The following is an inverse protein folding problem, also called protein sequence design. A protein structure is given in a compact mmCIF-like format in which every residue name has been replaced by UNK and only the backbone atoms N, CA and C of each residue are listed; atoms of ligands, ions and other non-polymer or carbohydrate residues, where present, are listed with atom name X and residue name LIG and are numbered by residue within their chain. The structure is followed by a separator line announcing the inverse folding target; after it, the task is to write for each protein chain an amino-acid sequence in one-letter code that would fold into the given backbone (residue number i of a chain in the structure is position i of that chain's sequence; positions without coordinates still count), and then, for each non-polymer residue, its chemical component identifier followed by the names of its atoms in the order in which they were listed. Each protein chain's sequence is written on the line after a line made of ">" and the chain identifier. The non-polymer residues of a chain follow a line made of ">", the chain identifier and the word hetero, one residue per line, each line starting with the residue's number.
data_IF_015085980204
#
_entry.id   IF_015085980204
#
_cell.length_a   1.000
_cell.length_b   1.000
_cell.length_c   1.000
_cell.angle_alpha   90.00
_cell.angle_beta   90.00
_cell.angle_gamma   90.00
#
_symmetry.space_group_name_H-M   'P 1'
#
loop_
_entity.id
_entity.type
_entity.pdbx_description
1 polymer ?
#
# COMPACT_ATOMS: atom_id res chain seq x y z
N UNK A 1 1.42 19.35 -12.55
CA UNK A 1 1.82 17.87 -12.66
C UNK A 1 2.01 17.61 -10.66
N UNK A 2 0.55 17.21 -10.41
CA UNK A 2 0.67 16.81 -9.22
C UNK A 2 1.93 15.41 -8.60
N UNK A 3 2.97 16.08 -7.73
CA UNK A 3 3.54 14.67 -7.48
C UNK A 3 3.23 13.91 -6.75
N UNK A 4 3.90 12.60 -7.37
CA UNK A 4 3.32 10.80 -6.55
C UNK A 4 3.50 11.22 -4.71
N UNK A 5 3.15 10.58 -4.30
CA UNK A 5 3.43 9.68 -2.46
C UNK A 5 4.99 9.55 -3.03
N UNK A 6 5.37 9.95 -1.75
CA UNK A 6 7.17 9.37 -1.73
C UNK A 6 6.51 7.86 -1.03
N UNK A 7 5.85 7.57 -0.18
CA UNK A 7 5.45 6.45 0.63
C UNK A 7 4.15 5.70 -0.28
N UNK A 8 3.91 4.90 -0.17
CA UNK A 8 3.28 3.83 -0.61
C UNK A 8 2.85 2.13 -0.09
N UNK A 9 1.40 2.34 0.69
CA UNK A 9 1.37 1.38 1.13
C UNK A 9 0.17 0.42 0.56
N UNK A 10 0.71 -0.90 0.75
CA UNK A 10 -0.68 -2.22 0.48
C UNK A 10 -0.58 -3.13 1.64
N UNK A 11 -2.29 -3.49 1.54
CA UNK A 11 -2.36 -4.51 3.15
C UNK A 11 -3.13 -5.92 2.23
N UNK A 12 -1.99 -6.79 2.26
CA UNK A 12 -2.69 -8.12 1.74
C UNK A 12 -3.08 -8.44 2.79
N UNK A 13 -4.84 -9.32 2.90
CA UNK A 13 -5.52 -9.76 3.56
C UNK A 13 -5.87 -11.12 3.22
N UNK A 14 -5.35 -12.29 4.58
CA UNK A 14 -5.69 -13.71 3.99
C UNK A 14 -6.66 -14.24 5.26
N UNK A 15 -7.49 -15.05 4.59
CA UNK A 15 -8.86 -15.89 5.47
C UNK A 15 -8.56 -16.35 7.21
N UNK A 16 -8.92 -16.83 7.34
CA UNK A 16 -8.47 -17.69 8.69
C UNK A 16 -7.86 -18.59 8.58
N UNK A 17 -6.18 -18.57 9.51
CA UNK A 17 -5.44 -19.28 9.30
C UNK A 17 -4.06 -19.00 10.18
N UNK A 18 -3.12 -19.36 9.95
CA UNK A 18 -1.90 -18.53 10.50
C UNK A 18 -1.77 -17.83 9.43
N UNK A 19 -0.92 -16.57 9.75
CA UNK A 19 -0.14 -15.68 8.98
C UNK A 19 1.02 -15.86 8.37
N UNK A 20 1.11 -15.47 6.99
CA UNK A 20 2.65 -16.06 6.07
C UNK A 20 3.42 -16.03 6.98
N UNK A 21 4.43 -17.02 7.40
CA UNK A 21 5.99 -16.82 7.90
C UNK A 21 6.26 -15.85 7.06
N UNK A 22 7.34 -14.63 7.79
CA UNK A 22 8.28 -14.28 6.89
C UNK A 22 8.75 -14.57 6.19
N UNK A 23 9.57 -15.95 6.61
CA UNK A 23 10.89 -16.61 5.52
C UNK A 23 9.88 -17.35 4.83
N UNK A 24 8.68 -17.44 4.79
CA UNK A 24 7.82 -17.64 3.22
C UNK A 24 7.70 -16.58 2.35
N UNK A 25 7.70 -15.43 2.79
CA UNK A 25 7.68 -13.72 2.28
C UNK A 25 9.21 -13.28 1.61
N UNK A 26 9.71 -13.59 2.03
CA UNK A 26 11.42 -13.21 1.62
C UNK A 26 11.44 -14.02 0.50
N UNK A 27 12.08 -14.58 0.05
CA UNK A 27 11.92 -15.54 -1.14
C UNK A 27 11.04 -14.88 -2.34
N UNK A 28 10.23 -14.63 -2.43
CA UNK A 28 9.16 -13.96 -2.76
C UNK A 28 9.36 -12.28 -3.24
N UNK A 29 9.98 -12.25 -2.31
CA UNK A 29 9.79 -10.26 -2.17
C UNK A 29 11.17 -10.00 -2.87
N UNK A 30 12.13 -11.02 -2.38
CA UNK A 30 13.83 -10.39 -2.68
C UNK A 30 14.08 -11.13 -4.49
N UNK A 31 13.43 -12.04 -4.95
CA UNK A 31 13.11 -12.37 -6.40
C UNK A 31 12.15 -11.40 -7.03
N UNK A 32 11.44 -10.21 -6.46
CA UNK A 32 10.86 -9.41 -7.44
C UNK A 32 11.60 -8.04 -7.41
N UNK A 33 12.51 -7.89 -6.12
CA UNK A 33 13.45 -7.22 -6.42
C UNK A 33 14.68 -7.00 -7.28
N UNK A 34 14.88 -8.40 -7.13
CA UNK A 34 15.87 -9.00 -8.20
C UNK A 34 15.25 -8.85 -9.52
N UNK A 35 13.74 -9.13 -10.18
CA UNK A 35 13.39 -8.79 -11.57
C UNK A 35 12.87 -7.30 -11.73
N UNK A 36 12.86 -6.08 -10.96
CA UNK A 36 12.94 -5.37 -10.72
C UNK A 36 14.21 -4.48 -11.11
N UNK A 37 15.27 -5.35 -10.87
CA UNK A 37 16.64 -4.47 -11.25
C UNK A 37 17.07 -3.35 -10.03
N UNK A 38 16.58 -3.92 -8.37
CA UNK A 38 16.56 -3.35 -8.06
C UNK A 38 17.50 -3.63 -6.58
N UNK A 39 18.65 -3.37 -6.06
CA UNK A 39 19.51 -3.76 -5.89
C UNK A 39 19.12 -3.53 -4.05
N UNK A 40 19.38 -5.01 -3.47
CA UNK A 40 19.31 -5.19 -2.28
C UNK A 40 20.75 -4.54 -1.01
N UNK A 41 20.48 -3.50 -0.48
CA UNK A 41 21.74 -2.82 0.61
C UNK A 41 21.97 -3.55 1.71
N UNK A 42 20.66 -4.17 2.42
CA UNK A 42 20.37 -4.58 3.50
C UNK A 42 19.11 -5.51 3.55
N UNK A 43 19.19 -6.62 5.05
CA UNK A 43 17.74 -7.04 4.86
C UNK A 43 17.77 -7.40 6.72
N UNK A 44 16.97 -7.18 7.35
CA UNK A 44 16.64 -7.39 8.57
C UNK A 44 15.16 -8.05 8.47
N UNK A 45 15.36 -8.47 9.30
CA UNK A 45 14.19 -9.70 9.88
C UNK A 45 13.68 -9.71 11.55
N UNK A 46 12.64 -9.15 11.87
CA UNK A 46 12.54 -9.33 12.99
C UNK A 46 12.48 -10.13 14.16
N UNK A 47 12.41 -10.35 15.15
CA UNK A 47 12.86 -11.29 15.88
C UNK A 47 11.94 -12.42 15.84
N UNK A 48 11.04 -12.04 15.99
CA UNK A 48 9.43 -12.70 16.05
C UNK A 48 9.12 -13.28 15.14
N UNK A 49 9.87 -12.84 13.93
CA UNK A 49 9.32 -13.19 12.39
C UNK A 49 7.93 -12.52 12.24
N UNK A 50 7.96 -11.57 12.70
CA UNK A 50 6.57 -10.53 12.32
C UNK A 50 7.07 -9.62 11.38
N UNK A 51 7.88 -8.88 11.42
CA UNK A 51 8.53 -8.01 10.57
C UNK A 51 9.49 -8.32 9.66
N UNK A 52 9.65 -7.46 8.46
CA UNK A 52 10.59 -7.64 7.73
C UNK A 52 10.94 -6.12 7.19
N UNK A 53 12.38 -5.37 7.21
CA UNK A 53 12.75 -4.09 6.59
C UNK A 53 13.94 -4.79 5.33
N UNK A 54 13.72 -4.10 4.16
CA UNK A 54 14.66 -4.43 3.18
C UNK A 54 15.11 -2.76 3.02
N UNK A 55 16.85 -2.45 3.15
CA UNK A 55 17.04 -0.79 1.93
C UNK A 55 17.60 -1.49 0.64
N UNK A 56 17.08 -0.20 0.06
CA UNK A 56 17.76 -0.88 -1.40
C UNK A 56 17.75 0.46 -1.64
N UNK A 57 19.00 0.44 -3.08
CA UNK A 57 19.08 1.82 -3.76
C UNK A 57 17.97 2.79 -3.83
N UNK A 58 16.79 2.42 -4.08
CA UNK A 58 15.73 2.94 -4.58
C UNK A 58 14.47 3.54 -3.19
N UNK A 59 15.39 2.77 -2.13
CA UNK A 59 14.86 3.22 -0.82
C UNK A 59 14.24 1.80 0.55
N UNK A 60 13.28 2.42 0.99
CA UNK A 60 13.01 1.04 2.25
C UNK A 60 11.68 0.46 2.03
N UNK A 61 11.64 -1.16 1.96
CA UNK A 61 11.06 -1.48 2.12
C UNK A 61 10.20 -2.08 3.17
N UNK A 62 9.50 -1.95 3.54
CA UNK A 62 8.77 -2.36 5.10
C UNK A 62 7.80 -3.09 5.36
N UNK A 63 7.84 -4.61 5.46
CA UNK A 63 6.77 -5.59 6.02
C UNK A 63 6.18 -5.86 7.55
N UNK A 64 4.88 -5.87 7.44
CA UNK A 64 4.54 -6.19 8.76
C UNK A 64 3.29 -7.38 8.68
N UNK A 65 3.31 -7.94 9.62
CA UNK A 65 1.94 -8.93 10.11
C UNK A 65 1.40 -8.65 11.09
N UNK A 66 0.12 -9.17 11.03
CA UNK A 66 -0.64 -8.52 12.22
C UNK A 66 -1.89 -9.36 12.13
N UNK A 67 -2.68 -9.54 13.14
CA UNK A 67 -3.82 -10.11 13.17
C UNK A 67 -4.97 -9.55 12.35
N UNK A 68 -6.40 -9.55 11.55
CA UNK A 68 -6.95 -9.06 11.19
C UNK A 68 -8.33 -10.19 11.08
N UNK A 69 -9.52 -9.49 11.80
CA UNK A 69 -10.72 -10.14 12.40
C UNK A 69 -10.16 -11.19 12.95
N UNK A 70 -10.49 -12.50 12.17
CA UNK A 70 -10.21 -13.97 12.17
C UNK A 70 -9.17 -14.62 11.94
N UNK A 71 -8.50 -13.60 10.28
CA UNK A 71 -7.40 -14.17 9.39
C UNK A 71 -6.34 -13.14 10.09
N UNK A 72 -5.22 -12.91 9.38
CA UNK A 72 -4.11 -12.39 9.09
C UNK A 72 -4.20 -11.32 7.81
N UNK A 73 -3.46 -9.81 8.36
CA UNK A 73 -2.40 -9.12 6.83
C UNK A 73 -1.07 -9.11 7.51
N UNK A 74 -0.43 -8.72 6.16
CA UNK A 74 0.52 -7.68 5.66
C UNK A 74 0.38 -6.77 5.25
N UNK A 75 0.70 -5.84 5.99
CA UNK A 75 1.15 -4.28 5.45
C UNK A 75 2.17 -4.29 4.74
N UNK A 76 2.35 -4.09 3.63
CA UNK A 76 3.78 -3.50 2.35
C UNK A 76 3.76 -2.33 2.45
N UNK A 77 4.75 -1.70 2.95
CA UNK A 77 4.80 -0.20 2.95
C UNK A 77 6.20 0.03 2.20
N UNK A 78 6.18 0.87 0.96
CA UNK A 78 7.30 1.56 0.01
C UNK A 78 7.69 3.06 0.41
N UNK A 79 9.11 2.90 0.90
CA UNK A 79 9.29 4.50 1.10
C UNK A 79 10.48 4.51 0.04
N UNK A 80 10.11 5.48 -1.42
CA UNK A 80 11.79 6.21 -1.60
C UNK A 80 11.91 6.81 -1.35
N UNK A 81 13.27 6.58 -2.06
CA UNK A 81 14.75 7.52 -1.49
C UNK A 81 14.51 9.39 -1.93
N UNK A 82 14.99 9.81 -1.46
CA UNK A 82 14.51 11.48 -2.02
C UNK A 82 14.58 11.79 -3.52
N UNK A 83 15.59 10.91 -3.77
CA UNK A 83 16.17 11.21 -5.37
C UNK A 83 15.10 9.90 -6.39
N UNK A 84 14.79 9.03 -5.73
CA UNK A 84 14.13 8.62 -6.22
C UNK A 84 12.45 8.54 -6.63
N UNK A 85 11.41 8.91 -8.04
CA UNK A 85 10.40 9.48 -8.18
C UNK A 85 9.29 8.78 -7.43
N UNK A 86 8.26 9.32 -7.06
CA UNK A 86 7.06 8.59 -6.27
C UNK A 86 6.92 7.29 -7.21
N UNK A 87 6.43 7.36 -8.19
CA UNK A 87 6.23 6.39 -9.29
C UNK A 87 6.62 5.06 -9.28
N UNK A 88 7.85 5.12 -8.54
CA UNK A 88 8.66 3.89 -8.63
C UNK A 88 8.44 2.94 -7.26
N UNK A 89 8.08 3.98 -6.10
CA UNK A 89 7.47 3.43 -4.94
C UNK A 89 6.28 2.64 -4.97
N UNK A 90 5.84 3.52 -6.06
CA UNK A 90 3.96 2.84 -6.63
C UNK A 90 3.95 1.56 -7.15
N UNK A 91 4.86 1.43 -8.17
CA UNK A 91 4.75 0.31 -8.99
C UNK A 91 6.06 -0.70 -7.89
N UNK A 92 6.95 -0.48 -7.54
CA UNK A 92 7.16 -1.63 -6.70
C UNK A 92 6.34 -1.73 -5.26
N UNK A 93 5.35 -1.23 -4.93
CA UNK A 93 4.20 -1.67 -3.99
C UNK A 93 3.27 -2.21 -4.86
N UNK A 94 3.13 -2.20 -5.84
CA UNK A 94 2.11 -2.91 -6.20
C UNK A 94 2.61 -4.33 -6.73
N UNK A 95 4.18 -4.19 -7.51
CA UNK A 95 4.58 -6.00 -8.14
C UNK A 95 4.43 -6.40 -6.78
N UNK A 96 5.14 -5.46 -5.67
CA UNK A 96 5.23 -6.66 -3.98
C UNK A 96 3.75 -7.11 -4.05
N UNK A 97 2.63 -6.22 -3.67
CA UNK A 97 1.56 -6.82 -3.37
C UNK A 97 1.03 -8.13 -4.08
N UNK A 98 0.65 -7.78 -5.54
CA UNK A 98 0.33 -8.36 -6.22
C UNK A 98 1.30 -10.04 -6.71
N UNK A 99 2.61 -10.06 -6.20
CA UNK A 99 3.04 -11.52 -5.76
C UNK A 99 2.94 -11.86 -4.60
N UNK A 100 3.04 -11.45 -3.67
CA UNK A 100 2.24 -11.59 -2.38
C UNK A 100 0.75 -12.15 -2.36
N UNK A 101 0.13 -11.85 -2.70
CA UNK A 101 -1.31 -11.86 -3.03
C UNK A 101 -1.36 -12.96 -4.17
N UNK A 102 -1.20 -13.40 -4.96
CA UNK A 102 -1.37 -14.38 -6.11
C UNK A 102 -0.80 -16.31 -5.42
N UNK A 103 0.68 -16.17 -4.79
CA UNK A 103 1.20 -16.65 -4.08
C UNK A 103 0.98 -17.37 -2.86
N UNK A 104 0.70 -16.65 -2.08
CA UNK A 104 -0.46 -16.87 -1.23
C UNK A 104 -1.32 -17.06 -0.54
N UNK A 105 -2.79 -16.68 -1.96
CA UNK A 105 -3.95 -17.05 -2.06
C UNK A 105 -4.69 -16.01 -0.89
N UNK A 106 -4.15 -15.10 -1.20
CA UNK A 106 -5.04 -13.64 -0.17
C UNK A 106 -6.13 -13.72 -0.65
N UNK A 107 -7.30 -13.25 0.00
CA UNK A 107 -8.82 -13.16 0.31
C UNK A 107 -8.70 -11.72 -0.60
N UNK A 108 -8.26 -10.59 0.25
CA UNK A 108 -7.85 -9.32 -0.08
C UNK A 108 -6.45 -8.52 -0.40
N UNK A 109 -6.81 -6.96 -0.98
CA UNK A 109 -5.70 -6.93 -1.09
C UNK A 109 -6.31 -4.82 -0.46
N UNK A 110 -5.93 -3.88 0.41
CA UNK A 110 -6.15 -2.97 0.51
C UNK A 110 -5.38 -1.99 0.07
N UNK A 111 -5.42 -1.36 -1.13
CA UNK A 111 -4.24 -0.17 -2.20
C UNK A 111 -4.71 0.67 -1.17
N UNK A 112 -4.04 1.69 -0.51
CA UNK A 112 -4.17 2.66 0.43
C UNK A 112 -3.89 4.43 -0.08
N UNK A 113 -3.10 4.40 -1.20
CA UNK A 113 -3.50 5.40 -2.03
C UNK A 113 -4.76 5.88 -2.72
N UNK A 114 -5.59 4.87 -2.71
CA UNK A 114 -7.37 5.27 -3.08
C UNK A 114 -7.82 4.71 -1.92
N UNK A 115 -7.52 3.77 -1.47
CA UNK A 115 -8.66 3.49 -0.10
C UNK A 115 -9.41 2.41 -1.08
N UNK A 116 -9.00 1.22 -2.25
CA UNK A 116 -9.53 0.98 -2.53
C UNK A 116 -9.56 -0.41 -1.92
N UNK A 117 -10.39 -1.23 -1.58
CA UNK A 117 -10.13 -2.78 -1.67
C UNK A 117 -10.61 -3.89 -2.66
N UNK A 118 -9.88 -4.54 -3.63
CA UNK A 118 -9.69 -5.52 -4.52
C UNK A 118 -9.24 -6.67 -4.44
N UNK A 119 -10.05 -7.49 -5.11
CA UNK A 119 -9.84 -8.80 -5.08
C UNK A 119 -8.42 -9.43 -5.67
N UNK A 120 -7.76 -10.38 -5.35
CA UNK A 120 -5.96 -10.34 -6.33
C UNK A 120 -6.37 -10.26 -7.50
N UNK A 121 -7.57 -11.06 -8.39
CA UNK A 121 -7.45 -11.16 -9.53
C UNK A 121 -7.68 -9.72 -10.16
N UNK A 122 -8.45 -8.64 -9.30
CA UNK A 122 -8.73 -7.16 -10.12
C UNK A 122 -7.70 -6.42 -9.38
N UNK A 123 -6.55 -6.44 -8.78
CA UNK A 123 -5.64 -6.06 -8.66
C UNK A 123 -4.68 -6.02 -9.21
N UNK A 124 -4.81 -5.04 -10.16
CA UNK A 124 -4.03 -4.47 -11.86
C UNK A 124 -3.82 -2.98 -11.86
N UNK A 125 -2.43 -2.85 -12.48
CA UNK A 125 -2.12 -1.61 -12.42
C UNK A 125 -2.70 -0.82 -13.18
N UNK A 126 -3.58 -1.27 -14.06
CA UNK A 126 -4.75 -0.39 -15.00
C UNK A 126 -5.88 0.20 -13.86
N UNK A 127 -6.38 -0.49 -13.05
CA UNK A 127 -7.48 0.12 -12.15
C UNK A 127 -6.79 0.76 -10.81
N UNK A 128 -5.23 0.37 -10.57
CA UNK A 128 -4.82 1.69 -9.86
C UNK A 128 -4.67 2.72 -9.89
N UNK A 129 -4.51 2.68 -11.66
CA UNK A 129 -4.18 4.29 -12.43
C UNK A 129 -5.32 5.45 -12.12
N UNK A 130 -6.37 4.93 -11.51
CA UNK A 130 -7.29 5.78 -11.17
C UNK A 130 -7.00 6.24 -9.86
N UNK A 131 -6.40 7.64 -9.72
CA UNK A 131 -6.50 8.16 -8.46
C UNK A 131 -8.01 8.66 -8.62
N UNK A 132 -8.86 8.63 -7.63
CA UNK A 132 -10.05 9.26 -7.24
C UNK A 132 -9.75 10.91 -7.59
N UNK A 133 -9.52 11.83 -8.10
CA UNK A 133 -9.08 13.06 -7.54
C UNK A 133 -10.37 13.50 -6.46
N UNK A 134 -9.51 13.84 -5.36
CA UNK A 134 -9.78 14.68 -4.46
C UNK A 134 -11.21 15.51 -4.90
N UNK A 135 -12.39 15.28 -4.71
CA UNK A 135 -13.16 16.74 -4.84
C UNK A 135 -12.41 17.65 -3.76
N UNK A 136 -12.38 18.45 -4.94
CA UNK A 136 -12.35 20.03 -3.77
C UNK A 136 -13.20 20.09 -2.85
N UNK A 137 -13.32 20.30 -1.31
CA UNK A 137 -13.75 20.40 -0.45
C UNK A 137 -14.53 21.74 -1.07
N UNK A 138 -15.31 22.38 -1.46
CA UNK A 138 -15.89 23.47 -1.47
C UNK A 138 -16.84 23.68 -0.69
N UNK A 139 -16.27 23.37 0.63
CA UNK A 139 -17.35 23.45 1.83
C UNK A 139 -16.81 24.91 2.44
N UNK A 140 -17.06 25.70 1.73
CA UNK A 140 -17.12 27.66 2.69
C UNK A 140 -19.17 27.28 2.85
N UNK A 141 -19.16 26.53 3.78
CA UNK A 141 -20.43 27.38 4.20
C UNK A 141 -20.00 28.91 4.84
N UNK A 142 -20.87 29.61 3.59
CA UNK A 142 -21.36 30.99 3.95
C UNK A 142 -22.06 30.89 5.07
N UNK A 143 -22.48 31.31 6.09
CA UNK A 143 -23.36 31.73 6.79
C UNK A 143 -24.16 32.85 6.28
N UNK A 144 -25.01 32.66 5.98
CA UNK A 144 -26.38 33.64 5.64
C UNK A 144 -26.39 34.03 6.36
N UNK A 145 -26.75 35.92 5.96
CA UNK A 145 -26.55 36.84 6.39
C UNK A 145 -28.68 37.10 6.88
N UNK A 146 -28.49 36.74 8.59
CA UNK A 146 -29.93 37.33 8.63
C UNK A 146 -31.02 38.72 7.86
N UNK A 147 -31.41 38.29 6.66
CA UNK A 147 -32.74 39.55 7.28
C UNK A 147 -34.06 38.85 7.61
N UNK A 148 -34.73 39.10 7.79
CA UNK A 148 -35.19 40.57 8.50
C UNK A 148 -36.56 39.97 8.85
N UNK A 149 -37.39 40.81 9.74
CA UNK A 149 -38.50 40.80 10.11
C UNK A 149 -39.75 41.22 9.36
N UNK A 150 -40.61 41.27 9.51
CA UNK A 150 -42.51 42.16 9.27
C UNK A 150 -42.12 42.44 7.76
N UNK A 151 -43.41 41.56 7.51
CA UNK A 151 -44.84 42.67 7.06
C UNK A 151 -45.76 41.89 6.44
N UNK A 152 -46.94 41.30 7.39
CA UNK A 152 -48.28 41.68 6.80
C UNK A 152 -48.97 40.96 8.09
#
# INVERSE_FOLDING_TARGET
>A
MTREPKVITAKVRFGPGKAPDFYAISGPVCWCLRQADVCILSQDLGFDGESMRIETDHGIIELQSSAFGKGSEVAIAVRAAETVEGLVARQLCYELARRISMRLSAASILWKPTSQVLRPTQFTWAVLQDIPRRLPVSGRISPEPMRGALLH
#
